data_IF_586355843660
#
_entry.id   IF_586355843660
#
_cell.length_a   1.000
_cell.length_b   1.000
_cell.length_c   1.000
_cell.angle_alpha   90.00
_cell.angle_beta   90.00
_cell.angle_gamma   90.00
#
_symmetry.space_group_name_H-M   'P 1'
#
loop_
_entity.id
_entity.type
_entity.pdbx_description
1 polymer ?
#
# COMPACT_ATOMS: atom_id res chain seq x y z
N UNK A 1 2.31 37.02 15.13
CA UNK A 1 2.26 34.90 14.71
C UNK A 1 2.45 35.29 13.38
N UNK A 2 3.77 34.44 12.53
CA UNK A 2 3.79 34.56 10.84
C UNK A 2 4.99 33.53 10.78
N UNK A 3 5.34 32.50 10.20
CA UNK A 3 6.27 31.74 10.04
C UNK A 3 6.00 30.07 10.03
N UNK A 4 5.00 30.03 9.81
CA UNK A 4 4.83 28.05 9.77
C UNK A 4 4.57 27.75 8.23
N UNK A 5 5.11 28.66 7.24
CA UNK A 5 4.69 28.21 5.98
C UNK A 5 6.42 27.24 6.25
N UNK A 6 6.09 26.23 6.63
CA UNK A 6 6.88 24.92 6.21
C UNK A 6 7.07 24.52 5.08
N UNK A 7 7.84 25.00 3.97
CA UNK A 7 8.53 24.65 2.82
C UNK A 7 8.05 23.14 2.61
N UNK A 8 6.98 22.43 2.06
CA UNK A 8 6.83 21.27 1.50
C UNK A 8 8.04 21.32 0.52
N UNK A 9 9.01 20.12 0.63
CA UNK A 9 10.04 20.02 -0.42
C UNK A 9 8.93 18.97 -1.30
N UNK A 10 8.89 18.95 -2.37
CA UNK A 10 8.30 18.54 -3.77
C UNK A 10 9.33 17.14 -3.73
N UNK A 11 9.10 16.20 -2.74
CA UNK A 11 9.65 14.83 -2.78
C UNK A 11 8.51 13.81 -2.89
N UNK A 12 8.38 12.74 -3.41
CA UNK A 12 7.89 11.67 -3.84
C UNK A 12 7.86 10.96 -2.31
N UNK A 13 6.68 10.13 -1.81
CA UNK A 13 7.13 9.56 -0.26
C UNK A 13 7.60 7.93 -1.23
N UNK A 14 8.44 7.71 -0.28
CA UNK A 14 9.32 6.57 -0.54
C UNK A 14 8.29 5.43 0.88
N UNK A 15 8.08 3.51 -0.01
CA UNK A 15 7.08 2.96 1.12
C UNK A 15 8.44 1.86 1.19
N UNK A 16 8.64 1.31 1.95
CA UNK A 16 8.90 -0.20 1.87
C UNK A 16 8.40 -0.80 2.83
N UNK A 17 8.31 -2.51 2.68
CA UNK A 17 7.69 -2.87 3.76
C UNK A 17 7.55 -4.84 3.14
N UNK A 18 6.92 -5.63 3.71
CA UNK A 18 6.68 -6.71 3.30
C UNK A 18 5.59 -7.31 4.13
N UNK A 19 4.71 -7.99 2.96
CA UNK A 19 3.15 -8.78 2.81
C UNK A 19 3.37 -10.28 3.03
N UNK A 20 3.02 -10.96 4.11
CA UNK A 20 2.58 -12.16 3.94
C UNK A 20 1.81 -12.65 4.21
N UNK A 21 0.95 -14.06 4.08
CA UNK A 21 -0.21 -14.61 4.67
C UNK A 21 0.08 -15.58 5.14
N UNK A 22 -0.75 -16.19 6.29
CA UNK A 22 -0.53 -17.13 7.33
C UNK A 22 0.83 -17.43 7.88
N UNK A 23 1.57 -16.79 7.40
CA UNK A 23 3.21 -16.88 7.74
C UNK A 23 4.11 -17.08 6.68
N UNK A 24 3.56 -17.20 5.87
CA UNK A 24 4.39 -17.43 3.86
C UNK A 24 4.34 -16.06 3.93
N UNK A 25 5.49 -15.87 2.90
CA UNK A 25 5.83 -15.05 1.99
C UNK A 25 4.18 -14.85 1.00
N UNK A 26 3.97 -13.08 0.93
CA UNK A 26 2.98 -13.23 0.01
C UNK A 26 3.43 -12.71 -1.58
N UNK A 27 4.36 -13.53 -2.14
CA UNK A 27 5.09 -13.33 -3.20
C UNK A 27 3.88 -12.48 -4.42
N UNK A 28 4.52 -11.39 -5.09
CA UNK A 28 3.68 -10.99 -6.10
C UNK A 28 2.35 -10.24 -5.70
N UNK A 29 2.25 -9.72 -4.50
CA UNK A 29 0.67 -9.06 -3.73
C UNK A 29 0.84 -7.63 -4.53
N UNK A 30 0.09 -7.19 -5.41
CA UNK A 30 -0.21 -6.11 -5.88
C UNK A 30 -0.27 -4.67 -4.84
N UNK A 31 0.41 -4.12 -4.87
CA UNK A 31 -0.02 -2.72 -4.11
C UNK A 31 -0.51 -1.76 -4.81
N UNK A 32 -1.69 -1.29 -4.36
CA UNK A 32 -1.83 0.52 -4.90
C UNK A 32 -2.01 0.90 -3.81
N UNK A 33 -2.00 2.14 -4.17
CA UNK A 33 -1.36 3.70 -2.79
C UNK A 33 -1.89 4.36 -3.76
N UNK A 34 -3.04 5.15 -2.51
CA UNK A 34 -3.95 6.42 -3.35
C UNK A 34 -4.29 7.32 -2.04
N UNK A 35 -4.69 7.97 -2.68
CA UNK A 35 -5.04 9.17 -1.92
C UNK A 35 -7.01 10.51 -2.10
N UNK A 36 -6.61 10.37 -1.16
CA UNK A 36 -8.45 11.10 -1.44
C UNK A 36 -7.97 12.35 -1.66
N UNK A 37 -8.32 13.22 -2.88
CA UNK A 37 -8.00 13.98 -3.47
C UNK A 37 -8.93 14.79 -3.02
N UNK A 38 -10.23 15.30 -4.16
CA UNK A 38 -11.31 16.47 -3.53
C UNK A 38 -12.85 15.44 -4.15
N UNK A 39 -13.64 16.20 -3.62
CA UNK A 39 -15.36 15.43 -4.03
C UNK A 39 -15.63 14.04 -4.19
N UNK A 40 -15.08 13.49 -3.24
CA UNK A 40 -14.35 11.50 -3.41
C UNK A 40 -13.72 11.13 -4.40
N UNK A 41 -13.27 11.97 -5.40
CA UNK A 41 -12.11 11.29 -6.19
C UNK A 41 -10.78 10.74 -5.52
N UNK A 42 -10.46 9.58 -6.26
CA UNK A 42 -9.20 8.74 -5.30
C UNK A 42 -8.25 9.41 -6.50
N UNK A 43 -6.91 9.79 -6.39
CA UNK A 43 -5.29 9.53 -7.01
C UNK A 43 -4.83 8.84 -6.45
N UNK A 44 -4.17 7.88 -7.89
CA UNK A 44 -3.34 6.97 -7.32
C UNK A 44 -2.19 7.58 -6.94
N UNK A 45 -1.31 7.17 -6.33
CA UNK A 45 0.03 7.84 -6.02
C UNK A 45 1.08 6.97 -6.36
N UNK A 46 1.04 5.62 -6.50
CA UNK A 46 1.78 4.71 -6.97
C UNK A 46 1.07 3.38 -7.03
N UNK A 47 1.77 2.29 -7.78
CA UNK A 47 1.78 1.03 -8.05
C UNK A 47 2.45 -0.23 -8.08
N UNK A 48 2.67 -1.29 -7.32
CA UNK A 48 4.22 -2.10 -7.37
C UNK A 48 3.69 -3.45 -7.11
N UNK A 49 4.48 -4.38 -7.05
CA UNK A 49 4.18 -5.73 -7.18
C UNK A 49 5.39 -6.39 -6.09
N UNK A 50 4.75 -7.16 -5.18
CA UNK A 50 5.75 -7.76 -4.34
C UNK A 50 6.57 -8.84 -4.83
N UNK A 51 7.77 -8.53 -4.74
CA UNK A 51 9.30 -9.56 -4.47
C UNK A 51 8.98 -10.82 -4.42
N UNK A 52 9.52 -11.85 -4.48
CA UNK A 52 9.64 -13.30 -4.23
C UNK A 52 9.19 -13.60 -2.83
N UNK A 53 9.70 -12.15 -1.72
CA UNK A 53 9.71 -12.54 -0.31
C UNK A 53 8.43 -11.78 0.07
N UNK A 54 7.75 -11.49 -0.70
CA UNK A 54 6.51 -10.41 -0.42
C UNK A 54 6.98 -9.22 -0.11
N UNK A 55 8.25 -9.18 -0.36
CA UNK A 55 8.54 -7.20 0.04
C UNK A 55 9.01 -6.25 -0.94
N UNK A 56 8.28 -5.09 -0.76
CA UNK A 56 8.59 -4.07 -1.54
C UNK A 56 9.27 -2.89 -1.20
N UNK A 57 9.96 -2.14 -2.48
CA UNK A 57 10.79 -0.82 -2.01
C UNK A 57 10.25 -0.33 -3.30
N UNK A 58 9.62 1.17 -3.30
CA UNK A 58 9.63 1.67 -4.14
C UNK A 58 8.99 3.30 -3.70
N UNK A 59 9.63 4.61 -4.78
CA UNK A 59 9.00 5.45 -5.24
C UNK A 59 7.60 6.07 -5.40
N UNK A 60 6.58 6.71 -4.54
CA UNK A 60 5.65 7.40 -5.30
C UNK A 60 5.70 7.80 -6.91
N UNK A 61 4.91 7.83 -7.75
CA UNK A 61 4.83 8.39 -9.20
C UNK A 61 4.15 9.69 -8.88
N UNK A 62 3.81 9.90 -8.03
CA UNK A 62 2.88 11.53 -7.76
C UNK A 62 3.26 11.59 -6.05
N UNK A 63 2.93 13.32 -6.24
CA UNK A 63 3.42 13.90 -4.55
C UNK A 63 1.90 13.35 -4.04
N UNK A 64 2.12 13.96 -2.95
CA UNK A 64 0.49 14.21 -2.38
C UNK A 64 -0.05 15.16 -2.48
N UNK A 65 -1.38 14.96 -2.92
CA UNK A 65 -2.18 15.78 -3.54
C UNK A 65 -3.50 16.77 -2.25
N UNK A 66 -3.29 15.94 -1.18
CA UNK A 66 -4.72 16.59 0.32
C UNK A 66 -4.19 16.66 1.61
N UNK A 67 -4.36 16.88 2.40
CA UNK A 67 -4.26 16.53 3.66
C UNK A 67 -4.80 15.49 4.49
N UNK A 68 -5.35 13.95 3.56
CA UNK A 68 -6.28 13.27 3.62
C UNK A 68 -4.97 12.10 3.93
N UNK A 69 -5.58 10.94 5.04
CA UNK A 69 -4.37 9.65 5.11
C UNK A 69 -4.48 9.18 3.34
N UNK A 70 -3.36 8.64 3.43
CA UNK A 70 -3.05 7.83 2.42
C UNK A 70 -3.90 6.42 2.46
N UNK A 71 -4.44 5.68 1.32
CA UNK A 71 -4.43 4.44 1.19
C UNK A 71 -3.94 3.24 0.61
N UNK A 72 -3.55 2.43 1.38
CA UNK A 72 -2.40 1.19 0.52
C UNK A 72 -3.60 0.55 0.74
N UNK A 73 -3.94 -0.65 -1.14
CA UNK A 73 -4.46 -1.57 -1.01
C UNK A 73 -3.49 -2.86 -1.76
N UNK A 74 -3.41 -3.75 -0.41
CA UNK A 74 -2.68 -4.97 -1.29
C UNK A 74 -3.81 -5.88 -1.95
N UNK A 75 -3.53 -6.85 -2.81
CA UNK A 75 -4.14 -7.67 -3.50
C UNK A 75 -3.39 -9.02 -3.55
N UNK A 76 -3.56 -10.23 -3.20
CA UNK A 76 -2.75 -10.99 -3.31
C UNK A 76 -3.41 -12.33 -3.69
N UNK A 77 -3.15 -12.94 -4.87
CA UNK A 77 -3.48 -13.76 -5.40
C UNK A 77 -2.71 -15.12 -5.48
N UNK A 78 -3.32 -15.89 -5.02
CA UNK A 78 -2.57 -17.83 -4.87
C UNK A 78 -3.69 -18.88 -5.07
N UNK A 79 -2.85 -20.37 -5.34
CA UNK A 79 -3.27 -21.47 -5.88
C UNK A 79 -3.25 -22.00 -4.14
N UNK A 80 -4.89 -22.68 -4.30
CA UNK A 80 -5.18 -23.64 -3.35
C UNK A 80 -6.11 -25.32 -3.56
N UNK A 81 -5.68 -26.42 -3.69
CA UNK A 81 -5.78 -27.12 -3.97
C UNK A 81 -6.98 -26.82 -4.90
N UNK A 82 -6.56 -27.15 -6.01
CA UNK A 82 -7.68 -26.14 -7.36
C UNK A 82 -8.46 -25.47 -7.39
N UNK A 83 -8.32 -24.58 -6.52
CA UNK A 83 -9.05 -22.83 -6.25
C UNK A 83 -7.71 -22.11 -5.93
N UNK A 84 -8.41 -20.54 -7.20
CA UNK A 84 -7.61 -19.64 -6.84
C UNK A 84 -8.24 -18.76 -6.02
N UNK A 85 -7.36 -18.29 -5.39
CA UNK A 85 -8.20 -17.43 -3.99
C UNK A 85 -7.37 -15.88 -4.42
N UNK A 86 -8.26 -14.98 -3.42
CA UNK A 86 -7.92 -13.74 -3.56
C UNK A 86 -7.98 -13.22 -2.52
N UNK A 87 -7.06 -12.58 -1.88
CA UNK A 87 -7.13 -11.93 -0.38
C UNK A 87 -6.84 -10.27 -0.92
N UNK A 88 -7.66 -9.19 -0.42
CA UNK A 88 -7.74 -8.18 -0.51
C UNK A 88 -7.76 -7.51 1.20
N UNK A 89 -6.94 -6.33 1.12
CA UNK A 89 -6.62 -5.57 2.28
C UNK A 89 -6.68 -4.09 2.16
N UNK A 90 -7.58 -3.25 2.51
CA UNK A 90 -7.29 -1.86 2.61
C UNK A 90 -6.66 -1.06 3.86
N UNK A 91 -5.70 -0.06 4.18
CA UNK A 91 -5.35 0.44 5.90
C UNK A 91 -4.83 1.39 5.13
N UNK A 92 -5.00 2.72 6.04
CA UNK A 92 -4.68 3.48 6.24
C UNK A 92 -3.25 3.98 6.73
N UNK A 93 -2.42 4.86 5.85
CA UNK A 93 -1.01 5.44 6.43
C UNK A 93 -1.21 6.54 6.30
N UNK A 94 -1.14 7.55 7.74
CA UNK A 94 -1.19 8.33 8.76
C UNK A 94 -0.62 9.82 7.47
N UNK A 95 -1.28 10.68 7.20
CA UNK A 95 -0.69 11.69 6.59
C UNK A 95 1.09 12.92 6.94
N UNK A 96 0.71 12.69 8.33
CA UNK A 96 1.48 13.39 9.20
C UNK A 96 2.96 12.47 9.13
N UNK A 97 2.84 10.97 9.21
CA UNK A 97 3.83 10.52 9.15
C UNK A 97 4.73 10.20 7.58
N UNK A 98 3.63 10.19 6.50
CA UNK A 98 3.96 10.72 5.32
C UNK A 98 4.89 11.86 5.00
N UNK A 99 4.36 13.14 5.23
CA UNK A 99 4.91 14.32 5.30
C UNK A 99 6.42 14.30 6.27
N UNK A 100 6.66 13.28 7.34
CA UNK A 100 7.73 13.48 7.80
C UNK A 100 9.01 12.90 6.92
N UNK A 101 8.40 11.72 6.27
CA UNK A 101 9.24 11.11 5.47
C UNK A 101 9.83 11.62 4.22
N UNK A 102 8.69 12.23 4.00
CA UNK A 102 9.21 13.30 2.54
C UNK A 102 10.24 14.24 3.29
N UNK A 103 9.50 15.23 4.32
CA UNK A 103 10.73 15.95 5.04
C UNK A 103 11.94 15.86 5.04
N UNK A 104 11.79 15.12 5.49
CA UNK A 104 13.82 13.72 5.84
C UNK A 104 13.83 13.44 4.79
N UNK A 105 13.71 13.74 3.78
CA UNK A 105 14.12 11.93 2.73
C UNK A 105 14.13 10.46 3.03
N UNK A 106 13.10 10.41 3.70
CA UNK A 106 13.46 8.66 4.16
C UNK A 106 12.68 8.01 3.74
N UNK A 107 12.67 7.15 3.54
CA UNK A 107 11.32 5.86 3.13
C UNK A 107 10.68 5.47 4.59
N UNK A 108 9.02 5.57 4.49
CA UNK A 108 7.89 4.71 5.52
C UNK A 108 8.33 3.57 5.18
N UNK A 109 8.44 3.00 6.72
CA UNK A 109 8.82 1.50 6.45
C UNK A 109 7.25 1.20 7.15
N UNK A 110 6.65 -0.09 6.69
CA UNK A 110 5.42 -0.41 7.02
C UNK A 110 5.16 -1.39 7.42
N UNK A 111 6.37 -2.03 7.66
CA UNK A 111 7.29 -3.72 8.75
C UNK A 111 6.72 -4.49 7.65
N UNK A 112 6.76 -5.74 8.30
CA UNK A 112 5.73 -7.31 8.01
C UNK A 112 4.33 -6.89 8.17
N UNK A 113 3.32 -6.77 7.50
CA UNK A 113 1.95 -6.87 7.47
C UNK A 113 1.75 -8.14 6.89
N UNK A 114 0.81 -9.10 8.03
CA UNK A 114 0.30 -10.53 7.73
C UNK A 114 -0.87 -9.69 7.15
N UNK A 115 -1.71 -9.96 5.74
CA UNK A 115 -2.83 -9.70 5.08
C UNK A 115 -3.71 -10.41 5.21
N UNK A 116 -4.09 -11.14 6.93
CA UNK A 116 -5.27 -11.65 7.40
C UNK A 116 -5.45 -10.76 9.00
N UNK A 117 -4.67 -9.88 9.20
CA UNK A 117 -4.99 -9.23 9.71
C UNK A 117 -5.57 -7.64 9.48
N UNK A 118 -5.41 -7.47 8.48
CA UNK A 118 -6.12 -6.22 7.82
C UNK A 118 -7.64 -5.99 8.30
N UNK A 119 -7.76 -5.20 9.12
CA UNK A 119 -9.48 -4.76 9.37
C UNK A 119 -10.13 -5.39 7.73
N UNK A 120 -10.97 -5.43 7.83
CA UNK A 120 -12.21 -5.73 6.89
C UNK A 120 -11.83 -6.91 5.91
N UNK A 121 -10.69 -7.16 5.46
CA UNK A 121 -10.13 -7.77 4.71
C UNK A 121 -11.13 -9.06 3.95
N UNK A 122 -10.90 -8.84 2.76
CA UNK A 122 -12.05 -9.83 2.06
C UNK A 122 -11.04 -10.54 1.44
N UNK A 123 -11.89 -12.04 1.65
CA UNK A 123 -11.02 -13.00 1.18
C UNK A 123 -11.96 -14.13 0.17
N UNK A 124 -12.10 -14.40 -1.32
CA UNK A 124 -12.74 -15.08 -2.31
C UNK A 124 -12.04 -16.09 -2.42
N UNK A 125 -12.57 -16.95 -2.82
CA UNK A 125 -11.80 -18.58 -3.94
C UNK A 125 -12.85 -18.65 -4.93
N UNK A 126 -12.54 -19.20 -5.98
CA UNK A 126 -13.32 -19.80 -6.94
C UNK A 126 -12.34 -20.86 -7.26
N UNK A 127 -13.31 -21.99 -7.72
CA UNK A 127 -12.68 -23.52 -8.51
C UNK A 127 -11.81 -22.82 -9.86
N UNK A 128 -10.78 -23.51 -9.74
CA UNK A 128 -9.70 -23.20 -11.26
C UNK A 128 -10.04 -24.13 -12.28
N UNK A 129 -11.33 -23.59 -13.14
CA UNK A 129 -12.04 -24.81 -14.17
C UNK A 129 -11.06 -24.01 -15.11
N UNK A 130 -10.29 -24.95 -15.53
CA UNK A 130 -8.99 -24.14 -16.48
C UNK A 130 -10.13 -24.98 -18.01
N UNK A 131 -9.72 -23.85 -18.58
CA UNK A 131 -10.33 -24.09 -20.19
C UNK A 131 -9.32 -25.00 -20.69
#
# INVERSE_FOLDING_TARGET
>A
MNNAQHYFKRRKLGLIGCFQYKGRPANGTRIIVFQKYFHGVYKILAESNCDRRGCFCFQADNYLFSSNDIKIKAKYEYFNWKLSCKISGIFKFPIESAITCINRGISADLSRVELANIPGVKKTCRSWRGK
#
